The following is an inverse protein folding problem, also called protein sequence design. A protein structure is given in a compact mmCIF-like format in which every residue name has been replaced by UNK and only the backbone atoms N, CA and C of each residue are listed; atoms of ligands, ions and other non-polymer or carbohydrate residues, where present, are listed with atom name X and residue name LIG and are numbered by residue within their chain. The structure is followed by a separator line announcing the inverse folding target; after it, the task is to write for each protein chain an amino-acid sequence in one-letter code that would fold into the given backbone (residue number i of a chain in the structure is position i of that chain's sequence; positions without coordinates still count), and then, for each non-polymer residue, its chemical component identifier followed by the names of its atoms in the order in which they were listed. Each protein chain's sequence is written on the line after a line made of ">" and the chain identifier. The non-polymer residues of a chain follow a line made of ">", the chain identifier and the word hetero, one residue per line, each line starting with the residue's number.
data_IF_947149607155
#
_entry.id   IF_947149607155
#
_cell.length_a   1.000
_cell.length_b   1.000
_cell.length_c   1.000
_cell.angle_alpha   90.00
_cell.angle_beta   90.00
_cell.angle_gamma   90.00
#
_symmetry.space_group_name_H-M   'P 1'
#
loop_
_entity.id
_entity.type
_entity.pdbx_description
1 polymer ?
#
# COMPACT_ATOMS: atom_id res chain seq x y z
N UNK A 1 -14.01 -22.77 -21.28
CA UNK A 1 -12.91 -21.88 -20.89
C UNK A 1 -13.30 -21.42 -19.47
N UNK A 2 -12.88 -22.43 -18.12
CA UNK A 2 -12.93 -22.07 -17.11
C UNK A 2 -11.32 -21.38 -16.87
N UNK A 3 -11.41 -19.71 -16.77
CA UNK A 3 -10.22 -18.85 -15.88
C UNK A 3 -9.55 -19.82 -14.62
N UNK A 4 -8.79 -19.72 -14.22
CA UNK A 4 -7.75 -20.30 -13.06
C UNK A 4 -9.01 -19.66 -11.82
N UNK A 5 -9.49 -20.61 -11.01
CA UNK A 5 -9.90 -19.82 -9.59
C UNK A 5 -9.13 -18.91 -8.83
N UNK A 6 -9.20 -17.69 -8.81
CA UNK A 6 -8.94 -16.82 -7.88
C UNK A 6 -8.37 -17.43 -6.75
N UNK A 7 -6.86 -18.29 -6.79
CA UNK A 7 -6.27 -18.54 -5.73
C UNK A 7 -6.33 -17.42 -4.01
N UNK A 8 -6.84 -17.74 -3.21
CA UNK A 8 -7.57 -16.87 -2.36
C UNK A 8 -6.09 -16.70 -1.06
N UNK A 9 -5.20 -15.95 -2.00
CA UNK A 9 -3.26 -15.64 -1.51
C UNK A 9 -4.24 -14.41 -0.42
N UNK A 10 -3.91 -15.11 0.76
CA UNK A 10 -3.51 -14.00 1.55
C UNK A 10 -2.22 -13.55 2.14
N UNK A 11 -2.12 -11.92 2.17
CA UNK A 11 -1.15 -11.36 2.36
C UNK A 11 -0.46 -11.67 3.98
N UNK A 12 0.35 -12.61 4.46
CA UNK A 12 0.67 -13.51 5.67
C UNK A 12 2.24 -12.80 6.01
N UNK A 13 2.71 -11.92 5.04
CA UNK A 13 4.02 -11.13 5.49
C UNK A 13 4.35 -9.99 6.37
N UNK A 14 5.12 -9.85 7.53
CA UNK A 14 4.85 -8.44 8.17
C UNK A 14 5.40 -7.66 7.69
N UNK A 15 6.80 -7.48 7.28
CA UNK A 15 7.75 -6.94 6.48
C UNK A 15 7.73 -6.80 4.39
N UNK A 16 7.91 -5.67 4.46
CA UNK A 16 8.83 -6.06 2.56
C UNK A 16 9.83 -5.05 2.15
N UNK A 17 10.63 -5.82 2.47
CA UNK A 17 12.30 -5.71 2.61
C UNK A 17 12.36 -5.62 1.14
N UNK A 18 11.72 -6.60 0.00
CA UNK A 18 12.45 -6.73 -1.45
C UNK A 18 11.50 -7.55 -2.20
N UNK A 19 11.67 -8.21 -3.47
CA UNK A 19 11.00 -8.65 -3.84
C UNK A 19 11.30 -9.83 -4.61
N UNK A 20 12.50 -10.23 -4.35
CA UNK A 20 13.65 -11.46 -4.44
C UNK A 20 12.26 -12.95 -4.08
N UNK A 21 12.19 -12.88 -2.99
CA UNK A 21 11.19 -13.98 -2.26
C UNK A 21 9.92 -13.92 -2.14
N UNK A 22 9.26 -13.11 -3.12
CA UNK A 22 7.93 -12.65 -3.14
C UNK A 22 7.46 -14.11 -4.14
N UNK A 23 6.82 -14.73 -4.12
CA UNK A 23 5.47 -15.93 -5.16
C UNK A 23 4.74 -14.78 -6.28
N UNK A 24 5.03 -15.61 -7.49
CA UNK A 24 4.32 -14.59 -8.04
C UNK A 24 2.51 -14.17 -7.66
N UNK A 25 2.18 -15.21 -7.27
CA UNK A 25 0.44 -15.14 -6.28
C UNK A 25 0.59 -14.01 -5.28
N UNK A 26 1.55 -13.53 -4.38
CA UNK A 26 2.15 -12.71 -3.90
C UNK A 26 2.13 -11.02 -4.62
N UNK A 27 3.13 -11.53 -5.33
CA UNK A 27 3.33 -10.25 -6.33
C UNK A 27 1.91 -9.53 -7.04
N UNK A 28 1.02 -10.79 -7.29
CA UNK A 28 -0.74 -10.64 -8.16
C UNK A 28 -1.79 -9.80 -7.10
N UNK A 29 -1.45 -10.67 -6.00
CA UNK A 29 -2.07 -9.95 -4.87
C UNK A 29 -1.73 -8.44 -4.82
N UNK A 30 -0.58 -7.93 -4.43
CA UNK A 30 -0.52 -6.53 -4.25
C UNK A 30 -0.95 -5.91 -5.17
N UNK A 31 -0.79 -6.21 -6.72
CA UNK A 31 -1.00 -5.37 -7.86
C UNK A 31 -2.81 -5.09 -8.09
N UNK A 32 -3.39 -6.66 -7.87
CA UNK A 32 -4.91 -6.36 -7.76
C UNK A 32 -5.20 -5.67 -6.64
N UNK A 33 -4.53 -5.84 -5.23
CA UNK A 33 -5.06 -4.46 -4.08
C UNK A 33 -4.63 -3.36 -4.62
N UNK A 34 -3.94 -2.99 -5.41
CA UNK A 34 -3.53 -1.50 -6.02
C UNK A 34 -4.18 -1.07 -6.85
N UNK A 35 -4.83 -2.19 -7.79
CA UNK A 35 -5.98 -1.61 -9.00
C UNK A 35 -7.32 -0.85 -8.29
N UNK A 36 -7.52 -2.09 -6.85
CA UNK A 36 -8.92 -1.72 -6.79
C UNK A 36 -8.46 -0.37 -5.92
N UNK A 37 -7.43 0.38 -5.41
CA UNK A 37 -7.57 1.65 -4.74
C UNK A 37 -7.27 2.58 -5.46
N UNK A 38 -6.72 2.38 -6.84
CA UNK A 38 -7.41 3.38 -7.66
C UNK A 38 -8.52 3.97 -8.22
N UNK A 39 -9.57 3.26 -7.63
CA UNK A 39 -10.53 4.20 -7.08
C UNK A 39 -11.29 5.09 -6.25
N UNK A 40 -10.53 5.10 -5.18
CA UNK A 40 -10.53 5.76 -3.95
C UNK A 40 -10.22 7.10 -4.73
N UNK A 41 -8.66 7.01 -5.35
CA UNK A 41 -8.44 8.33 -6.18
C UNK A 41 -9.44 8.93 -7.22
N UNK A 42 -9.88 8.46 -7.83
CA UNK A 42 -11.17 9.05 -8.21
C UNK A 42 -12.43 9.36 -7.28
N UNK A 43 -12.91 9.07 -6.39
CA UNK A 43 -13.89 9.53 -5.49
C UNK A 43 -13.81 11.15 -5.40
N UNK A 44 -14.94 11.74 -4.97
CA UNK A 44 -14.37 12.88 -4.70
C UNK A 44 -14.32 13.27 -3.14
N UNK A 45 -14.47 11.94 -1.95
CA UNK A 45 -13.94 11.93 -1.04
C UNK A 45 -13.10 11.04 -1.41
N UNK A 46 -11.77 11.34 -1.45
CA UNK A 46 -10.43 10.71 -1.72
C UNK A 46 -9.61 9.70 -0.44
N UNK A 47 -10.52 9.51 0.85
CA UNK A 47 -10.07 8.99 2.11
C UNK A 47 -11.06 7.99 2.23
N UNK A 48 -10.71 7.00 2.88
CA UNK A 48 -11.19 5.42 3.16
C UNK A 48 -10.82 5.84 5.12
N UNK A 49 -11.24 4.90 6.35
CA UNK A 49 -10.71 4.98 7.03
C UNK A 49 -10.06 3.82 7.59
N UNK A 50 -9.53 2.88 6.62
CA UNK A 50 -9.07 1.57 6.88
C UNK A 50 -7.89 1.51 7.63
N UNK A 51 -7.04 2.88 7.95
CA UNK A 51 -5.70 3.13 9.30
C UNK A 51 -6.25 4.27 10.08
N UNK A 52 -7.82 4.16 10.17
CA UNK A 52 -7.79 5.27 11.17
C UNK A 52 -6.99 5.29 12.62
N UNK A 53 -6.80 5.62 13.37
CA UNK A 53 -6.02 5.76 14.46
C UNK A 53 -4.50 4.90 14.62
N UNK A 54 -3.69 4.30 13.40
CA UNK A 54 -2.88 4.13 12.96
C UNK A 54 -1.53 4.92 12.68
N UNK A 55 -0.62 5.14 13.06
CA UNK A 55 0.48 5.73 12.65
C UNK A 55 1.53 5.62 11.73
N UNK A 56 1.44 6.03 10.75
CA UNK A 56 2.43 5.63 9.87
C UNK A 56 3.72 6.91 9.93
N UNK A 57 5.34 6.19 10.03
CA UNK A 57 6.43 6.91 10.50
C UNK A 57 7.57 6.51 9.27
N UNK A 58 8.02 7.66 8.51
CA UNK A 58 8.79 7.45 7.19
C UNK A 58 10.06 8.16 7.87
N UNK A 59 11.32 7.34 7.65
CA UNK A 59 12.36 7.77 8.39
C UNK A 59 13.17 7.64 7.06
N UNK A 60 13.92 8.93 6.44
CA UNK A 60 14.95 8.78 5.10
C UNK A 60 15.85 9.61 5.88
N UNK A 61 16.89 8.36 5.97
CA UNK A 61 18.45 8.75 6.40
C UNK A 61 18.95 10.10 5.19
N UNK A 62 18.89 9.50 3.89
CA UNK A 62 19.06 10.29 2.79
C UNK A 62 17.77 11.04 2.24
N UNK A 63 17.89 11.81 1.53
CA UNK A 63 16.21 12.93 1.42
C UNK A 63 16.13 12.29 -0.31
N UNK A 64 14.39 11.78 0.15
CA UNK A 64 13.78 11.36 -1.32
C UNK A 64 12.77 11.61 -1.13
N UNK A 65 12.40 12.88 -2.13
CA UNK A 65 10.96 13.97 -1.74
C UNK A 65 10.27 12.63 -2.51
N UNK A 66 10.31 12.20 -3.81
CA UNK A 66 9.18 11.33 -5.10
C UNK A 66 8.75 10.18 -3.54
N UNK A 67 9.66 9.83 -3.18
CA UNK A 67 9.27 8.50 -2.30
C UNK A 67 8.55 8.67 -0.82
N UNK A 68 8.88 9.52 -0.34
CA UNK A 68 7.97 10.23 1.04
C UNK A 68 6.81 10.87 0.48
N UNK A 69 6.76 11.37 -0.09
CA UNK A 69 5.25 12.14 -0.45
C UNK A 69 4.81 11.22 -1.19
N UNK A 70 4.92 9.89 -1.82
CA UNK A 70 3.66 8.81 -2.05
C UNK A 70 3.23 8.39 -1.04
N UNK A 71 4.65 8.18 0.14
CA UNK A 71 4.04 7.05 1.18
C UNK A 71 3.44 8.66 2.04
N UNK A 72 3.22 9.06 1.90
CA UNK A 72 2.65 10.45 3.07
C UNK A 72 0.99 10.41 2.26
N UNK A 73 0.88 10.76 1.03
CA UNK A 73 0.02 10.70 0.36
C UNK A 73 -0.99 9.41 0.44
N UNK A 74 -0.37 7.82 0.51
CA UNK A 74 -1.33 6.95 0.30
C UNK A 74 -1.82 6.80 1.60
N UNK A 75 -0.95 7.06 2.98
CA UNK A 75 -1.31 6.97 4.80
C UNK A 75 -2.69 7.98 4.61
N UNK A 76 -2.47 9.49 4.40
CA UNK A 76 -3.73 10.21 4.19
C UNK A 76 -4.93 9.92 3.70
N UNK A 77 -5.03 9.17 2.57
CA UNK A 77 -5.96 8.38 1.92
C UNK A 77 -6.67 7.63 2.43
N UNK A 78 -5.52 6.92 3.52
CA UNK A 78 -6.30 5.59 4.29
C UNK A 78 -6.72 6.08 5.76
N UNK A 79 -6.56 7.49 5.97
CA UNK A 79 -6.73 7.78 7.19
C UNK A 79 -6.21 7.92 8.58
N UNK A 80 -4.59 7.55 8.29
CA UNK A 80 -3.35 7.49 9.02
C UNK A 80 -2.79 8.96 9.19
N UNK A 81 -2.44 8.95 10.65
CA UNK A 81 -1.59 9.83 11.14
C UNK A 81 -0.28 9.74 10.76
N UNK A 82 0.38 10.80 9.92
CA UNK A 82 1.81 11.26 9.28
C UNK A 82 2.49 11.26 10.25
N UNK A 83 4.06 10.76 10.75
CA UNK A 83 4.93 11.66 10.61
C UNK A 83 6.61 11.49 10.04
N UNK A 84 7.16 12.49 9.83
CA UNK A 84 8.24 12.38 8.75
C UNK A 84 9.75 12.54 9.64
N UNK A 85 10.42 11.62 9.46
CA UNK A 85 11.68 11.88 9.89
C UNK A 85 12.90 11.76 9.25
N UNK A 86 13.93 13.15 8.83
CA UNK A 86 14.98 13.06 8.21
C UNK A 86 15.85 13.43 8.65
#
# INVERSE_FOLDING_TARGET
>A
MTGPAKSEVRWQRKDLLGIRELSAEEITFILDTADAFKEVGTREIKKVPALRGKTLVNFFVEPSTRTRTSFEIAAIRLSADVINIS
#
